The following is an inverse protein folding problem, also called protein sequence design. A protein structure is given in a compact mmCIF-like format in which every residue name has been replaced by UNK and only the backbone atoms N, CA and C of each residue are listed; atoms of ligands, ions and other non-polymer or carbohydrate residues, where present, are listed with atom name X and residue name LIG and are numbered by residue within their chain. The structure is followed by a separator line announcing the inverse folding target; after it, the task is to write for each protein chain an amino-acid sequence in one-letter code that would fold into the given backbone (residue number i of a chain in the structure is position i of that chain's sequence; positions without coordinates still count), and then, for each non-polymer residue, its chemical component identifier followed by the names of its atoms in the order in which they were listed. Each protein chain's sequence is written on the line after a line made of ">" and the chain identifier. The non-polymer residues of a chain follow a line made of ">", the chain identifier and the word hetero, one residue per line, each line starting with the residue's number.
data_IF_554873423012
#
_entry.id   IF_554873423012
#
_cell.length_a   1.000
_cell.length_b   1.000
_cell.length_c   1.000
_cell.angle_alpha   90.00
_cell.angle_beta   90.00
_cell.angle_gamma   90.00
#
_symmetry.space_group_name_H-M   'P 1'
#
loop_
_entity.id
_entity.type
_entity.pdbx_description
1 polymer ?
#
# COMPACT_ATOMS: atom_id res chain seq x y z
N UNK A 1 13.92 -12.01 17.64
CA UNK A 1 12.66 -11.05 18.22
C UNK A 1 12.43 -10.13 16.45
N UNK A 2 10.84 -10.24 15.88
CA UNK A 2 10.68 -9.33 14.53
C UNK A 2 11.46 -8.25 14.30
N UNK A 3 12.39 -7.75 13.23
CA UNK A 3 12.72 -7.07 12.77
C UNK A 3 12.46 -5.50 13.03
N UNK A 4 11.37 -5.40 13.23
CA UNK A 4 9.75 -4.44 13.21
C UNK A 4 10.22 -3.37 14.56
N UNK A 5 10.78 -3.87 15.71
CA UNK A 5 10.79 -3.96 16.80
C UNK A 5 12.24 -3.03 17.72
N UNK A 6 12.92 -2.98 16.96
CA UNK A 6 14.42 -2.38 17.33
C UNK A 6 14.52 -0.87 17.17
N UNK A 7 14.75 0.44 17.45
CA UNK A 7 14.96 1.13 17.55
C UNK A 7 14.45 2.48 16.75
N UNK A 8 14.95 3.87 16.40
CA UNK A 8 14.34 4.62 15.77
C UNK A 8 13.87 4.63 14.15
N UNK A 9 12.73 5.15 13.71
CA UNK A 9 12.36 4.54 12.01
C UNK A 9 13.60 5.09 11.02
N UNK A 10 14.20 4.19 10.26
CA UNK A 10 15.08 4.52 9.48
C UNK A 10 14.68 4.12 8.26
N UNK A 11 14.81 5.62 7.10
CA UNK A 11 14.77 5.29 5.85
C UNK A 11 15.84 4.20 5.26
N UNK A 12 15.37 2.56 4.63
CA UNK A 12 15.94 2.05 4.15
C UNK A 12 16.74 1.96 2.66
N UNK A 13 17.84 3.12 2.93
CA UNK A 13 18.70 3.98 1.56
C UNK A 13 19.51 2.86 0.81
N UNK A 14 19.50 1.92 1.50
CA UNK A 14 20.41 0.52 0.43
C UNK A 14 18.92 -0.53 -0.08
N UNK A 15 17.82 -0.13 0.01
CA UNK A 15 16.50 -0.96 -0.50
C UNK A 15 17.23 -1.19 -2.14
N UNK A 16 17.48 -2.62 -2.21
CA UNK A 16 17.03 -3.35 -4.24
C UNK A 16 15.94 -2.41 -4.95
N UNK A 17 15.04 -2.55 -4.24
CA UNK A 17 14.20 -1.60 -4.76
C UNK A 17 13.74 -0.42 -5.40
N UNK A 18 15.27 0.46 -4.96
CA UNK A 18 15.45 1.80 -4.86
C UNK A 18 16.84 2.08 -6.02
N UNK A 19 16.32 2.61 -7.32
CA UNK A 19 16.87 2.40 -8.14
C UNK A 19 18.23 3.25 -7.85
N UNK A 20 19.21 3.24 -8.54
CA UNK A 20 20.56 4.14 -8.50
C UNK A 20 20.26 5.37 -9.10
N UNK A 21 20.55 6.70 -8.45
CA UNK A 21 20.34 8.29 -8.74
C UNK A 21 18.53 8.68 -8.98
N UNK A 22 18.25 8.04 -8.05
CA UNK A 22 16.58 8.28 -7.59
C UNK A 22 16.62 9.53 -6.48
N UNK A 23 16.29 10.59 -7.30
CA UNK A 23 16.03 11.70 -5.85
C UNK A 23 15.78 11.20 -4.47
N UNK A 24 16.26 12.09 -3.34
CA UNK A 24 15.83 11.39 -1.75
C UNK A 24 14.22 11.64 -2.28
N UNK A 25 13.85 11.22 -0.84
CA UNK A 25 11.94 11.27 -0.52
C UNK A 25 11.97 12.57 0.68
N UNK A 26 11.27 13.70 0.09
CA UNK A 26 11.10 14.55 1.01
C UNK A 26 10.25 14.56 1.92
N UNK A 27 9.77 13.34 2.19
CA UNK A 27 8.95 13.10 3.33
C UNK A 27 9.86 12.13 4.77
N UNK A 28 9.40 12.53 5.71
CA UNK A 28 9.86 12.28 6.81
C UNK A 28 8.74 11.28 7.60
N UNK A 29 8.98 9.84 7.42
CA UNK A 29 8.18 8.71 8.22
C UNK A 29 8.33 9.18 9.95
N UNK A 30 7.22 8.81 10.43
CA UNK A 30 7.13 8.70 11.57
C UNK A 30 5.92 7.16 11.93
N UNK A 31 6.60 6.49 13.78
CA UNK A 31 5.70 5.43 13.60
C UNK A 31 5.42 5.76 14.64
N UNK A 32 4.14 5.41 15.62
CA UNK A 32 3.36 5.80 17.01
C UNK A 32 4.51 5.41 17.68
N UNK A 33 4.01 6.05 18.94
CA UNK A 33 4.87 6.18 19.95
C UNK A 33 4.42 4.45 20.90
N UNK A 34 3.70 4.03 21.10
CA UNK A 34 3.53 2.83 21.23
C UNK A 34 3.62 1.26 20.32
N UNK A 35 4.24 1.79 19.18
CA UNK A 35 4.16 0.67 18.39
C UNK A 35 4.42 -0.62 18.52
N UNK A 36 5.41 -0.86 19.20
CA UNK A 36 6.14 -2.05 19.81
C UNK A 36 4.91 -2.71 20.73
N UNK A 37 4.53 -2.24 21.41
CA UNK A 37 3.53 -2.87 22.60
C UNK A 37 2.24 -3.08 21.84
N UNK A 38 1.69 -2.22 20.71
CA UNK A 38 0.68 -2.91 20.06
C UNK A 38 0.88 -3.67 18.78
N UNK A 39 2.15 -3.63 18.47
CA UNK A 39 2.42 -4.93 17.42
C UNK A 39 2.67 -6.43 18.03
N UNK A 40 3.10 -6.50 19.15
CA UNK A 40 2.97 -7.43 20.04
C UNK A 40 1.68 -7.83 20.35
N UNK A 41 1.07 -7.07 21.02
CA UNK A 41 -0.68 -7.43 21.12
C UNK A 41 -1.37 -7.57 20.26
N UNK A 42 -1.13 -7.30 19.09
CA UNK A 42 -1.93 -7.34 18.27
C UNK A 42 -1.81 -8.93 16.98
N UNK A 43 -0.34 -9.08 17.25
CA UNK A 43 -0.20 -10.21 16.63
C UNK A 43 -0.28 -11.16 17.63
N UNK A 44 -0.43 -11.33 18.90
CA UNK A 44 -1.17 -12.20 19.91
C UNK A 44 -1.99 -12.40 19.73
N UNK A 45 -3.40 -11.59 19.50
CA UNK A 45 -4.34 -11.85 19.47
C UNK A 45 -4.86 -12.58 18.08
N UNK A 46 -3.86 -12.25 16.83
CA UNK A 46 -4.42 -13.33 15.51
C UNK A 46 -3.57 -14.49 15.81
N UNK A 47 -2.89 -14.42 16.66
CA UNK A 47 -2.02 -16.01 16.91
C UNK A 47 -2.81 -16.92 17.26
N UNK A 48 -3.30 -16.36 18.39
CA UNK A 48 -4.86 -17.32 19.45
C UNK A 48 -5.57 -16.94 18.43
N UNK A 49 -6.60 -16.37 17.53
CA UNK A 49 -7.90 -16.47 17.05
C UNK A 49 -7.86 -16.70 15.84
N UNK A 50 -6.80 -16.88 14.64
CA UNK A 50 -6.50 -16.69 13.56
C UNK A 50 -6.45 -17.96 13.30
N UNK A 51 -6.80 -19.15 12.27
CA UNK A 51 -6.75 -20.35 12.02
C UNK A 51 -5.88 -20.82 10.76
N UNK A 52 -4.72 -20.62 11.23
CA UNK A 52 -3.46 -20.81 10.82
C UNK A 52 -2.74 -22.07 10.37
N UNK A 53 -2.29 -22.72 9.66
CA UNK A 53 -2.26 -24.28 9.32
C UNK A 53 -1.40 -25.00 10.40
N UNK A 54 -0.11 -24.10 10.21
CA UNK A 54 1.31 -24.18 10.07
C UNK A 54 1.79 -23.45 11.23
N UNK A 55 2.89 -23.39 11.90
CA UNK A 55 3.94 -22.68 12.39
C UNK A 55 4.81 -21.84 11.54
N UNK A 56 4.93 -22.44 10.64
CA UNK A 56 5.58 -21.54 9.13
C UNK A 56 4.36 -20.19 8.97
N UNK A 57 3.30 -20.86 8.72
CA UNK A 57 2.28 -19.67 8.45
C UNK A 57 2.02 -18.76 9.29
N UNK A 58 2.62 -19.52 10.94
CA UNK A 58 1.83 -18.20 11.75
C UNK A 58 3.37 -17.33 12.10
N UNK A 59 4.81 -17.84 12.10
CA UNK A 59 5.87 -16.77 11.88
C UNK A 59 6.27 -15.85 10.52
N UNK A 60 5.20 -16.19 9.24
CA UNK A 60 4.80 -15.73 8.17
C UNK A 60 4.51 -14.38 8.49
N UNK A 61 3.52 -14.38 9.19
CA UNK A 61 2.49 -13.54 9.65
C UNK A 61 3.47 -12.48 10.26
N UNK A 62 4.04 -13.21 11.64
CA UNK A 62 4.55 -11.77 12.37
C UNK A 62 5.69 -11.23 11.71
N UNK A 63 6.31 -11.83 10.23
CA UNK A 63 7.31 -11.50 9.92
C UNK A 63 7.09 -10.46 8.95
N UNK A 64 5.79 -10.38 8.20
CA UNK A 64 4.87 -9.66 7.68
C UNK A 64 4.75 -8.21 7.75
N UNK A 65 4.23 -8.11 9.48
CA UNK A 65 4.36 -7.19 10.45
C UNK A 65 3.24 -6.07 9.82
N UNK A 66 1.88 -6.20 9.79
CA UNK A 66 0.90 -5.91 9.50
C UNK A 66 0.30 -5.23 10.47
N UNK A 67 0.37 -5.21 11.51
CA UNK A 67 0.28 -4.20 12.98
C UNK A 67 1.38 -2.94 13.07
N UNK A 68 2.48 -3.28 12.56
CA UNK A 68 4.05 -2.01 12.08
C UNK A 68 3.60 -1.33 10.72
N UNK A 69 2.67 -1.57 9.97
CA UNK A 69 2.35 -0.93 8.97
C UNK A 69 1.54 0.07 9.23
N UNK A 70 0.27 -0.45 10.41
CA UNK A 70 -0.32 0.71 10.71
C UNK A 70 0.15 1.88 11.33
N UNK A 71 0.70 1.26 12.34
CA UNK A 71 1.82 2.05 13.12
C UNK A 71 2.43 3.25 12.88
N UNK A 72 3.61 2.92 11.10
CA UNK A 72 3.81 3.94 10.46
C UNK A 72 2.99 4.42 9.76
N UNK A 73 1.72 4.33 9.51
CA UNK A 73 0.89 4.48 8.31
C UNK A 73 -0.37 6.03 8.82
N UNK A 74 -0.27 5.47 10.22
CA UNK A 74 -0.47 6.28 11.46
C UNK A 74 -0.48 6.64 12.37
N UNK A 75 0.91 7.42 12.63
CA UNK A 75 1.66 7.87 13.51
C UNK A 75 0.85 8.57 14.78
N UNK A 76 -0.23 9.64 14.28
CA UNK A 76 -1.00 10.87 15.06
C UNK A 76 -2.14 10.30 15.73
N UNK A 77 -2.29 8.90 15.40
CA UNK A 77 -3.43 8.34 16.05
C UNK A 77 -2.97 8.20 17.84
N UNK A 78 -4.48 8.04 18.53
CA UNK A 78 -4.76 8.31 20.20
C UNK A 78 -4.25 6.79 20.41
N UNK A 79 -3.58 6.93 21.36
CA UNK A 79 -2.98 5.67 22.22
C UNK A 79 -4.08 4.94 22.31
N UNK A 80 -4.93 4.90 22.77
CA UNK A 80 -6.40 4.16 22.90
C UNK A 80 -6.74 4.27 21.98
N UNK A 81 -6.98 4.67 20.77
CA UNK A 81 -7.37 4.20 19.07
C UNK A 81 -7.04 3.25 18.27
N UNK A 82 -5.92 3.24 18.09
CA UNK A 82 -4.95 2.84 17.28
C UNK A 82 -5.29 1.14 17.00
N UNK A 83 -4.81 0.48 18.26
CA UNK A 83 -4.89 -0.89 18.37
C UNK A 83 -6.50 -1.48 17.15
N UNK A 84 -7.86 -1.01 17.26
CA UNK A 84 -8.38 -0.84 16.08
C UNK A 84 -8.01 -1.03 14.90
N UNK A 85 -7.54 0.29 14.67
CA UNK A 85 -7.09 0.32 13.34
C UNK A 85 -5.86 -0.87 12.68
N UNK A 86 -4.93 -1.11 13.77
CA UNK A 86 -3.89 -2.40 13.27
C UNK A 86 -4.76 -3.87 13.32
N UNK A 87 -5.97 -3.67 14.31
CA UNK A 87 -6.52 -5.24 13.46
C UNK A 87 -7.47 -5.35 12.49
N UNK A 88 -8.05 -4.03 12.42
CA UNK A 88 -8.71 -4.52 11.13
C UNK A 88 -8.04 -4.37 9.95
N UNK A 89 -7.01 -3.29 9.31
CA UNK A 89 -6.07 -3.68 8.42
C UNK A 89 -5.50 -5.13 8.56
N UNK A 90 -5.14 -5.92 10.00
CA UNK A 90 -4.24 -6.78 9.93
C UNK A 90 -5.79 -7.81 9.31
N UNK A 91 -6.69 -8.03 9.47
CA UNK A 91 -7.74 -8.75 9.13
C UNK A 91 -7.78 -8.53 7.32
N UNK A 92 -7.77 -7.58 7.05
CA UNK A 92 -7.88 -7.23 5.80
C UNK A 92 -6.76 -7.83 5.25
N UNK A 93 -5.28 -7.73 5.75
CA UNK A 93 -4.25 -8.76 4.45
C UNK A 93 -4.61 -10.03 4.84
N UNK A 94 -5.09 -10.39 5.95
CA UNK A 94 -5.39 -11.93 5.98
C UNK A 94 -6.62 -12.45 5.16
N UNK A 95 -7.43 -11.75 5.09
CA UNK A 95 -8.56 -12.09 4.36
C UNK A 95 -8.32 -11.78 2.45
N UNK A 96 -7.09 -10.66 2.32
CA UNK A 96 -6.32 -10.48 0.84
C UNK A 96 -6.00 -11.84 0.73
N UNK A 97 -5.21 -12.35 1.54
CA UNK A 97 -4.17 -13.61 1.42
C UNK A 97 -4.87 -14.96 1.16
N UNK A 98 -6.16 -15.01 1.41
CA UNK A 98 -7.33 -15.81 1.29
C UNK A 98 -7.97 -16.00 0.08
N UNK A 99 -8.00 -15.05 -0.67
CA UNK A 99 -8.85 -14.55 -1.43
C UNK A 99 -8.06 -14.68 -2.71
N UNK A 100 -6.66 -14.83 -2.77
CA UNK A 100 -5.78 -15.22 -4.15
C UNK A 100 -6.22 -16.91 -3.88
N UNK A 101 -6.23 -17.39 -3.13
CA UNK A 101 -6.69 -18.76 -3.39
C UNK A 101 -8.26 -19.53 -3.63
N UNK A 102 -9.52 -18.37 -3.98
CA UNK A 102 -10.22 -18.84 -4.09
C UNK A 102 -10.84 -18.16 -5.70
N UNK A 103 -12.01 -18.63 -5.72
CA UNK A 103 -12.41 -18.56 -7.26
C UNK A 103 -13.43 -17.46 -7.01
N UNK A 104 -13.92 -16.62 -8.09
CA UNK A 104 -14.44 -15.25 -8.29
C UNK A 104 -15.81 -15.17 -6.74
N UNK A 105 -16.73 -16.90 -7.26
CA UNK A 105 -17.89 -16.63 -6.41
C UNK A 105 -17.52 -17.03 -5.24
N UNK A 106 -16.78 -17.96 -4.88
CA UNK A 106 -16.22 -17.71 -3.42
C UNK A 106 -15.70 -16.90 -2.73
N UNK A 107 -14.85 -16.17 -3.36
CA UNK A 107 -14.47 -14.61 -2.59
C UNK A 107 -15.50 -13.98 -2.62
N UNK A 108 -16.74 -13.82 -3.23
CA UNK A 108 -17.74 -12.80 -3.19
C UNK A 108 -18.54 -13.31 -2.37
N UNK A 109 -18.60 -14.51 -1.98
CA UNK A 109 -19.74 -15.42 -1.08
C UNK A 109 -19.24 -14.85 0.67
N UNK A 110 -17.93 -15.29 0.44
CA UNK A 110 -16.77 -15.16 1.67
C UNK A 110 -16.61 -13.68 2.25
N UNK A 111 -16.67 -12.66 1.44
CA UNK A 111 -16.63 -11.03 1.56
C UNK A 111 -17.79 -10.57 1.91
N UNK A 112 -18.88 -10.95 1.07
CA UNK A 112 -20.51 -11.06 1.72
C UNK A 112 -20.86 -10.97 3.30
N UNK A 113 -20.29 -12.32 3.58
CA UNK A 113 -20.69 -12.50 4.96
C UNK A 113 -19.86 -11.62 6.12
N UNK A 114 -18.84 -11.27 5.67
CA UNK A 114 -17.86 -10.23 6.38
C UNK A 114 -18.46 -9.52 6.82
N UNK A 115 -18.57 -8.68 5.12
CA UNK A 115 -19.63 -7.46 5.21
C UNK A 115 -21.16 -7.31 6.21
N UNK A 116 -21.72 -8.59 6.43
CA UNK A 116 -22.90 -8.70 7.10
C UNK A 116 -22.28 -8.13 8.62
N UNK A 117 -21.72 -8.84 8.63
CA UNK A 117 -21.26 -8.66 10.05
C UNK A 117 -20.69 -7.68 10.71
N UNK A 118 -20.03 -6.89 9.47
CA UNK A 118 -19.33 -5.26 9.96
C UNK A 118 -20.46 -4.25 10.48
N UNK A 119 -21.77 -4.85 9.31
CA UNK A 119 -22.93 -4.30 9.91
C UNK A 119 -23.73 -4.68 10.84
N UNK A 120 -23.32 -5.49 11.52
CA UNK A 120 -24.17 -6.34 12.88
C UNK A 120 -24.86 -7.27 12.78
N UNK A 121 -24.91 -8.00 11.68
CA UNK A 121 -25.38 -9.16 11.62
C UNK A 121 -24.71 -9.94 12.42
N UNK A 122 -25.24 -10.88 13.06
CA UNK A 122 -24.58 -12.10 14.43
C UNK A 122 -23.54 -13.08 13.43
N UNK A 123 -22.23 -13.10 13.48
CA UNK A 123 -21.45 -13.83 12.85
C UNK A 123 -21.10 -15.48 13.70
N UNK A 124 -21.04 -16.31 12.60
CA UNK A 124 -20.56 -17.82 13.09
C UNK A 124 -19.30 -17.84 13.96
N UNK A 125 -19.18 -17.82 15.14
CA UNK A 125 -18.06 -17.22 16.46
C UNK A 125 -17.06 -18.54 15.82
N UNK A 126 -17.18 -19.88 15.05
CA UNK A 126 -15.93 -20.84 14.57
C UNK A 126 -15.27 -19.76 13.37
N UNK A 127 -16.21 -18.80 12.19
CA UNK A 127 -15.39 -18.58 11.34
C UNK A 127 -15.11 -16.95 12.06
N UNK A 128 -13.43 -17.07 12.09
CA UNK A 128 -13.01 -15.88 12.91
C UNK A 128 -13.29 -14.32 12.01
N UNK A 129 -12.85 -14.44 10.70
CA UNK A 129 -13.36 -13.17 10.08
C UNK A 129 -14.46 -12.84 10.01
N UNK A 130 -15.43 -13.45 10.56
CA UNK A 130 -17.04 -12.83 10.97
C UNK A 130 -17.00 -12.34 11.95
N UNK A 131 -16.53 -13.03 12.95
CA UNK A 131 -16.95 -12.45 14.33
C UNK A 131 -15.91 -11.37 14.81
N UNK A 132 -14.50 -11.85 14.16
CA UNK A 132 -13.47 -10.41 14.21
C UNK A 132 -14.04 -8.75 13.64
N UNK A 133 -14.55 -9.32 12.46
CA UNK A 133 -15.56 -7.98 11.91
C UNK A 133 -16.34 -7.26 12.50
N UNK A 134 -17.42 -8.42 13.14
CA UNK A 134 -18.54 -7.94 13.87
C UNK A 134 -17.86 -6.84 14.80
N UNK A 135 -17.05 -7.92 16.31
CA UNK A 135 -16.80 -7.18 16.99
C UNK A 135 -15.82 -6.09 17.30
N UNK A 136 -14.89 -5.88 16.41
CA UNK A 136 -13.84 -4.47 16.11
C UNK A 136 -15.23 -3.47 15.35
N UNK A 137 -16.36 -3.75 14.57
CA UNK A 137 -16.56 -2.63 14.35
C UNK A 137 -18.10 -2.21 15.69
N UNK A 138 -18.48 -3.28 16.71
CA UNK A 138 -19.44 -3.08 17.66
C UNK A 138 -18.39 -2.27 18.48
N UNK A 139 -17.52 -2.88 18.88
CA UNK A 139 -16.47 -2.06 20.03
C UNK A 139 -16.36 -0.26 19.16
N UNK A 140 -15.93 -0.43 18.03
CA UNK A 140 -15.19 1.28 17.63
C UNK A 140 -16.96 1.92 17.86
N UNK A 141 -18.50 1.72 17.20
CA UNK A 141 -18.83 1.95 17.14
C UNK A 141 -19.67 2.49 18.71
N UNK A 142 -19.18 2.00 19.91
CA UNK A 142 -19.55 2.21 21.20
C UNK A 142 -18.61 3.81 21.91
N UNK A 143 -16.76 3.89 20.72
CA UNK A 143 -16.47 4.65 20.96
C UNK A 143 -17.16 6.09 20.39
N UNK A 144 -17.12 5.53 18.97
CA UNK A 144 -17.30 7.23 17.99
C UNK A 144 -18.19 6.24 16.68
N UNK A 145 -19.15 6.56 17.03
CA UNK A 145 -19.96 6.26 15.88
C UNK A 145 -19.90 6.70 14.44
N UNK A 146 -19.84 7.71 14.44
CA UNK A 146 -19.45 8.55 13.62
C UNK A 146 -18.72 8.12 12.14
N UNK A 147 -17.69 8.39 13.16
CA UNK A 147 -16.30 7.95 12.63
C UNK A 147 -16.17 6.15 12.51
N UNK A 148 -16.62 5.54 12.66
CA UNK A 148 -17.09 4.31 12.82
C UNK A 148 -17.78 3.52 11.67
N UNK A 149 -19.03 4.03 11.47
CA UNK A 149 -19.89 4.11 10.64
C UNK A 149 -19.34 4.53 8.93
N UNK A 150 -18.72 5.88 9.23
CA UNK A 150 -17.88 5.93 7.98
C UNK A 150 -16.80 5.29 7.56
N UNK A 151 -16.57 4.83 8.34
CA UNK A 151 -15.19 3.55 7.63
C UNK A 151 -15.48 2.41 7.51
N UNK A 152 -16.31 2.18 8.11
CA UNK A 152 -17.08 0.53 7.86
C UNK A 152 -17.53 0.90 6.33
N UNK A 153 -18.35 1.93 5.64
CA UNK A 153 -18.58 1.71 4.40
C UNK A 153 -17.29 1.83 3.47
N UNK A 154 -16.10 2.57 3.90
CA UNK A 154 -14.70 2.53 3.13
C UNK A 154 -14.02 1.06 3.25
N UNK A 155 -14.76 0.31 4.43
CA UNK A 155 -14.19 -1.12 4.37
C UNK A 155 -14.81 -2.12 3.41
N UNK A 156 -16.20 -1.66 3.29
CA UNK A 156 -16.86 -2.29 2.55
C UNK A 156 -16.88 -2.11 1.42
N UNK A 157 -16.51 -1.01 0.42
CA UNK A 157 -15.73 -0.84 -0.97
C UNK A 157 -14.61 -1.91 -1.13
N UNK A 158 -13.44 -1.19 -0.37
CA UNK A 158 -12.51 -2.12 -0.27
C UNK A 158 -12.93 -3.73 -0.30
N UNK A 159 -13.63 -4.16 0.48
CA UNK A 159 -13.70 -5.47 0.56
C UNK A 159 -14.83 -6.04 -0.64
N UNK A 160 -15.42 -5.44 -1.50
CA UNK A 160 -16.15 -5.69 -2.64
C UNK A 160 -15.23 -5.49 -3.88
N UNK A 161 -14.35 -4.57 -3.84
CA UNK A 161 -13.27 -4.26 -4.97
C UNK A 161 -12.30 -5.56 -5.13
N UNK A 162 -11.81 -6.00 -3.55
CA UNK A 162 -11.25 -7.35 -3.76
C UNK A 162 -11.47 -8.63 -5.01
N UNK A 163 -12.97 -8.47 -4.77
CA UNK A 163 -13.81 -9.67 -5.48
C UNK A 163 -14.81 -9.12 -6.91
N UNK A 164 -13.91 -7.53 -7.61
CA UNK A 164 -14.44 -7.14 -8.71
C UNK A 164 -14.29 -8.17 -10.13
N UNK A 165 -15.30 -8.72 -10.83
CA UNK A 165 -14.81 -9.47 -11.71
C UNK A 165 -13.98 -8.69 -12.66
N UNK A 166 -13.91 -7.06 -12.63
CA UNK A 166 -13.24 -6.51 -14.14
C UNK A 166 -11.77 -6.14 -13.64
N UNK A 167 -10.76 -6.68 -12.11
CA UNK A 167 -9.92 -6.65 -11.78
C UNK A 167 -8.53 -7.39 -12.90
N UNK A 168 -9.45 -8.42 -14.05
CA UNK A 168 -8.45 -8.77 -15.15
C UNK A 168 -8.30 -7.94 -16.65
N UNK A 169 -9.44 -6.54 -16.48
CA UNK A 169 -9.21 -6.22 -17.95
C UNK A 169 -8.16 -5.27 -17.75
N UNK A 170 -7.63 -4.89 -19.06
CA UNK A 170 -6.49 -4.04 -19.83
C UNK A 170 -7.27 -2.66 -19.33
N UNK A 171 -6.35 -1.95 -18.61
CA UNK A 171 -6.83 -0.42 -18.11
C UNK A 171 -6.03 0.32 -19.01
N UNK A 172 -6.38 1.68 -19.05
CA UNK A 172 -5.06 2.89 -18.87
C UNK A 172 -4.77 3.55 -17.84
N UNK A 173 -3.80 4.30 -17.37
CA UNK A 173 -2.77 4.24 -16.16
C UNK A 173 -4.01 5.02 -15.17
N UNK A 174 -4.57 5.86 -15.92
CA UNK A 174 -5.48 6.90 -15.52
C UNK A 174 -7.17 5.91 -14.71
N UNK A 175 -7.54 5.01 -15.32
CA UNK A 175 -8.45 4.10 -15.34
C UNK A 175 -7.98 3.43 -14.49
N UNK A 176 -6.61 2.64 -14.44
CA UNK A 176 -6.21 1.94 -13.34
C UNK A 176 -6.34 2.38 -11.97
N UNK A 177 -5.85 3.71 -11.91
CA UNK A 177 -5.94 4.63 -10.59
C UNK A 177 -7.96 4.51 -9.83
N UNK A 178 -8.44 4.88 -10.70
CA UNK A 178 -9.54 5.01 -10.54
C UNK A 178 -10.02 3.45 -10.08
N UNK A 179 -9.92 2.80 -10.47
CA UNK A 179 -10.24 1.60 -9.52
C UNK A 179 -9.32 0.69 -8.62
N UNK A 180 -8.17 1.03 -8.97
CA UNK A 180 -7.05 0.64 -7.59
C UNK A 180 -7.12 1.58 -6.52
N UNK A 181 -7.76 2.74 -6.13
CA UNK A 181 -8.73 3.51 -5.52
C UNK A 181 -8.99 2.29 -4.32
N UNK A 182 -10.24 1.69 -4.68
CA UNK A 182 -11.30 0.82 -4.35
C UNK A 182 -10.44 -0.12 -3.40
N UNK A 183 -9.36 -1.30 -4.65
CA UNK A 183 -8.98 -2.66 -4.38
C UNK A 183 -7.96 -2.49 -3.45
N UNK A 184 -7.15 -1.30 -3.68
CA UNK A 184 -5.86 -0.92 -2.33
C UNK A 184 -7.00 -0.45 -1.13
N UNK A 185 -7.73 -0.29 -0.96
CA UNK A 185 -8.04 0.25 -0.01
C UNK A 185 -7.81 2.09 0.75
N UNK A 186 -7.47 2.87 -0.88
CA UNK A 186 -7.75 4.29 -0.33
C UNK A 186 -8.36 4.76 0.67
N UNK A 187 -10.21 4.39 0.72
CA UNK A 187 -10.73 4.60 1.28
C UNK A 187 -10.44 3.98 3.24
N UNK A 188 -10.61 2.93 3.12
CA UNK A 188 -9.88 2.34 4.27
C UNK A 188 -8.99 2.98 5.20
N UNK A 189 -7.84 3.02 4.72
CA UNK A 189 -6.44 3.53 4.91
C UNK A 189 -6.98 4.88 5.84
N UNK A 190 -7.78 5.87 5.05
CA UNK A 190 -8.10 7.19 5.25
C UNK A 190 -8.66 7.24 6.56
N UNK A 191 -10.21 6.34 6.46
CA UNK A 191 -10.76 6.26 7.48
C UNK A 191 -10.35 5.49 8.54
N UNK A 192 -9.35 4.93 8.74
CA UNK A 192 -8.46 4.41 9.42
C UNK A 192 -7.39 5.60 10.76
N UNK A 193 -6.92 5.77 9.72
CA UNK A 193 -6.17 7.74 10.13
C UNK A 193 -7.65 8.35 11.00
N UNK A 194 -8.50 8.79 9.89
CA UNK A 194 -9.66 9.48 10.66
C UNK A 194 -10.07 9.04 11.68
N UNK A 195 -11.00 7.73 11.72
CA UNK A 195 -11.17 7.04 13.00
C UNK A 195 -9.88 7.20 14.55
N UNK A 196 -8.49 6.75 14.16
CA UNK A 196 -7.76 6.38 14.90
C UNK A 196 -7.16 8.04 15.46
N UNK A 197 -7.36 8.95 14.81
CA UNK A 197 -7.15 10.36 14.97
C UNK A 197 -7.82 10.93 15.38
N UNK A 198 -9.02 10.66 15.64
CA UNK A 198 -10.86 10.90 16.21
C UNK A 198 -10.43 12.54 15.21
N UNK A 199 -10.21 12.71 14.39
CA UNK A 199 -10.18 13.51 13.04
C UNK A 199 -12.18 13.49 11.97
N UNK A 200 -12.48 14.62 12.87
CA UNK A 200 -14.09 14.76 12.32
C UNK A 200 -13.72 15.89 11.23
N UNK A 201 -14.16 15.62 10.08
CA UNK A 201 -13.96 16.52 9.02
C UNK A 201 -15.19 16.90 8.75
N UNK A 202 -15.48 17.92 8.01
CA UNK A 202 -17.16 18.67 7.47
C UNK A 202 -16.63 18.14 5.61
N UNK A 203 -18.15 17.95 5.56
CA UNK A 203 -18.05 18.02 4.00
C UNK A 203 -17.15 18.19 3.10
N UNK A 204 -17.58 19.66 3.13
CA UNK A 204 -16.52 20.95 2.43
C UNK A 204 -14.93 20.46 2.73
N UNK A 205 -14.47 20.35 4.14
CA UNK A 205 -13.19 19.99 4.28
C UNK A 205 -12.87 18.56 3.40
N UNK A 206 -13.57 17.61 3.64
CA UNK A 206 -13.47 16.38 2.85
C UNK A 206 -13.15 16.57 0.90
N UNK A 207 -14.23 17.00 0.86
CA UNK A 207 -13.94 17.49 -0.28
C UNK A 207 -12.98 18.80 -0.91
N UNK A 208 -12.01 19.15 -0.25
CA UNK A 208 -11.15 19.90 -0.19
C UNK A 208 -9.71 19.06 0.20
N UNK A 209 -10.06 18.10 0.80
CA UNK A 209 -8.82 17.18 0.85
C UNK A 209 -8.46 16.56 0.10
N UNK A 210 -9.29 15.98 -1.01
CA UNK A 210 -9.62 14.68 -1.99
C UNK A 210 -8.70 14.81 -2.71
N UNK A 211 -8.06 16.39 -3.57
CA UNK A 211 -6.91 15.99 -4.44
C UNK A 211 -5.99 16.13 -3.79
N UNK A 212 -5.70 15.74 -2.56
CA UNK A 212 -4.57 15.39 -1.66
C UNK A 212 -4.40 14.40 -1.44
N UNK A 213 -5.55 13.67 -1.50
CA UNK A 213 -5.80 12.36 -1.04
C UNK A 213 -5.56 11.13 -2.06
N UNK A 214 -5.61 12.07 -3.23
CA UNK A 214 -5.90 11.14 -4.46
C UNK A 214 -4.04 11.27 -4.90
N UNK A 215 -3.93 12.05 -4.51
CA UNK A 215 -2.06 12.13 -5.02
C UNK A 215 -1.30 11.23 -4.17
N UNK A 216 -1.70 11.28 -2.59
CA UNK A 216 -1.29 10.30 -1.51
C UNK A 216 -1.18 8.89 -1.98
N UNK A 217 -2.58 8.70 -2.44
CA UNK A 217 -2.68 7.16 -3.03
C UNK A 217 -2.29 6.86 -4.21
N UNK A 218 -2.34 7.56 -5.16
CA UNK A 218 -1.08 7.20 -6.14
C UNK A 218 0.53 7.06 -6.32
N UNK A 219 0.89 7.78 -4.99
CA UNK A 219 2.42 7.25 -4.44
C UNK A 219 2.12 5.95 -3.73
N UNK A 220 1.34 5.98 -2.91
CA UNK A 220 1.11 4.67 -2.28
C UNK A 220 0.88 3.24 -3.32
N UNK A 221 0.14 3.20 -4.13
CA UNK A 221 -0.75 2.59 -5.33
C UNK A 221 0.71 2.50 -6.40
N UNK A 222 1.69 3.59 -6.74
CA UNK A 222 2.92 2.92 -6.97
C UNK A 222 3.92 2.32 -6.58
N UNK A 223 4.08 2.76 -5.29
CA UNK A 223 4.71 2.10 -4.36
C UNK A 223 4.85 0.48 -4.52
N UNK A 224 3.59 0.59 -4.23
CA UNK A 224 3.33 -0.73 -3.46
C UNK A 224 3.08 -2.03 -4.44
N UNK A 225 3.22 -1.53 -6.04
CA UNK A 225 3.06 -1.85 -7.47
C UNK A 225 4.34 -2.32 -7.28
N UNK A 226 5.38 -1.47 -7.56
CA UNK A 226 6.67 -1.74 -7.71
C UNK A 226 7.44 -2.79 -6.99
N UNK A 227 7.07 -3.22 -5.78
CA UNK A 227 7.19 -4.08 -4.81
C UNK A 227 6.59 -5.38 -4.80
N UNK A 228 5.44 -5.30 -5.30
CA UNK A 228 4.68 -6.55 -5.10
C UNK A 228 4.43 -7.31 -6.38
N UNK A 229 5.41 -6.61 -7.44
CA UNK A 229 4.83 -7.19 -9.01
C UNK A 229 5.59 -8.48 -9.37
N UNK A 230 6.58 -8.83 -8.31
CA UNK A 230 6.61 -10.05 -8.80
C UNK A 230 6.56 -10.89 -7.97
N UNK A 231 5.89 -11.07 -6.84
CA UNK A 231 5.05 -11.61 -5.65
C UNK A 231 3.96 -12.15 -6.65
N UNK A 232 3.20 -10.82 -6.81
CA UNK A 232 1.98 -11.02 -7.93
C UNK A 232 2.34 -11.99 -9.28
N UNK A 233 2.93 -11.61 -9.85
CA UNK A 233 3.17 -12.77 -11.25
C UNK A 233 3.81 -14.15 -10.81
N UNK A 234 4.38 -14.31 -9.58
CA UNK A 234 4.43 -15.74 -8.90
C UNK A 234 3.03 -16.35 -8.45
N UNK A 235 1.84 -15.13 -7.76
CA UNK A 235 0.47 -15.87 -7.22
C UNK A 235 -0.40 -15.94 -8.68
N UNK A 236 -0.20 -15.11 -9.83
CA UNK A 236 -0.52 -15.54 -11.13
C UNK A 236 -0.60 -16.83 -11.33
N UNK A 237 0.43 -17.48 -11.49
CA UNK A 237 1.07 -18.42 -12.09
C UNK A 237 0.32 -20.13 -11.68
N UNK A 238 0.09 -19.98 -10.30
CA UNK A 238 -1.22 -20.23 -9.77
C UNK A 238 -2.60 -21.10 -10.39
N UNK A 239 -2.88 -20.04 -10.97
CA UNK A 239 -4.40 -20.00 -11.61
C UNK A 239 -5.20 -19.77 -11.12
N UNK A 240 -5.15 -19.36 -9.94
CA UNK A 240 -6.62 -18.50 -9.76
C UNK A 240 -7.26 -17.29 -10.05
N UNK A 241 -8.43 -16.88 -9.90
CA UNK A 241 -8.87 -15.61 -10.84
C UNK A 241 -8.83 -14.38 -9.92
N UNK A 242 -9.06 -14.72 -8.87
CA UNK A 242 -8.69 -13.30 -7.50
C UNK A 242 -7.34 -13.21 -7.81
N UNK A 243 -6.47 -14.68 -7.79
CA UNK A 243 -4.78 -14.40 -7.66
C UNK A 243 -4.05 -13.70 -9.35
N UNK A 244 -4.99 -13.05 -9.97
CA UNK A 244 -4.83 -12.36 -11.54
C UNK A 244 -3.87 -10.85 -11.38
N UNK A 245 -2.30 -11.27 -11.70
CA UNK A 245 -2.15 -9.54 -11.86
C UNK A 245 -2.61 -8.34 -11.82
N UNK A 246 -2.69 -7.38 -10.83
CA UNK A 246 -3.22 -6.36 -10.62
C UNK A 246 -1.92 -5.03 -10.36
N UNK A 247 -1.24 -5.16 -10.90
CA UNK A 247 -0.50 -3.92 -11.17
C UNK A 247 -0.07 -2.26 -12.59
N UNK A 248 0.29 -1.52 -12.07
CA UNK A 248 0.57 -0.84 -12.72
C UNK A 248 1.81 -0.83 -13.53
N UNK A 249 2.86 -1.73 -13.07
CA UNK A 249 4.04 -2.37 -13.61
C UNK A 249 4.24 -2.21 -15.17
N UNK A 250 2.93 -3.67 -15.35
CA UNK A 250 3.01 -4.10 -16.56
C UNK A 250 2.11 -2.53 -17.66
N UNK A 251 1.04 -2.15 -17.06
CA UNK A 251 1.12 -0.54 -17.96
C UNK A 251 1.85 0.43 -18.52
N UNK A 252 2.76 0.77 -17.49
CA UNK A 252 3.51 1.57 -17.89
C UNK A 252 4.92 1.34 -18.71
N UNK A 253 4.62 -0.22 -18.45
CA UNK A 253 5.69 -1.00 -19.71
C UNK A 253 5.05 -0.72 -20.65
N UNK A 254 3.87 -1.10 -21.13
CA UNK A 254 3.78 -0.99 -22.63
C UNK A 254 3.18 0.90 -23.10
N UNK A 255 2.91 1.43 -22.03
CA UNK A 255 2.49 2.78 -22.28
C UNK A 255 4.38 3.42 -22.75
N UNK A 256 5.67 3.08 -22.32
CA UNK A 256 6.67 3.84 -22.64
C UNK A 256 7.22 2.86 -23.63
N UNK A 257 6.60 1.33 -24.18
CA UNK A 257 7.63 0.77 -24.69
C UNK A 257 8.82 0.03 -23.40
N UNK A 258 8.78 -0.03 -22.42
CA UNK A 258 10.43 -0.49 -21.85
C UNK A 258 10.45 -1.54 -21.02
N UNK A 259 11.36 -2.12 -20.86
CA UNK A 259 11.17 -3.26 -19.47
C UNK A 259 10.85 -3.11 -18.77
N UNK A 260 10.37 -4.08 -17.62
CA UNK A 260 10.17 -4.14 -15.82
C UNK A 260 11.19 -2.72 -15.67
N UNK A 261 11.87 -3.21 -15.54
CA UNK A 261 13.41 -2.92 -14.42
C UNK A 261 13.13 -1.22 -14.84
N UNK A 262 13.11 -0.68 -16.09
CA UNK A 262 12.70 0.82 -16.94
C UNK A 262 11.83 1.26 -15.67
N UNK A 263 10.70 0.73 -16.38
CA UNK A 263 9.49 1.15 -16.08
C UNK A 263 9.50 1.35 -14.39
N UNK A 264 9.48 0.48 -13.57
CA UNK A 264 9.66 0.57 -11.86
C UNK A 264 10.69 1.56 -11.68
N UNK A 265 11.21 1.55 -12.56
CA UNK A 265 12.75 3.20 -12.34
C UNK A 265 11.57 4.82 -12.61
N UNK A 266 10.68 4.57 -13.86
CA UNK A 266 10.36 6.13 -14.08
C UNK A 266 9.22 5.80 -13.23
N UNK A 267 8.59 4.82 -12.58
CA UNK A 267 7.69 4.97 -11.64
C UNK A 267 8.26 5.50 -10.15
N UNK A 268 9.05 5.63 -10.00
CA UNK A 268 9.77 5.84 -8.54
C UNK A 268 9.91 7.31 -8.93
N UNK A 269 10.48 8.48 -10.08
CA UNK A 269 10.83 9.13 -10.57
C UNK A 269 9.13 10.03 -10.43
N UNK A 270 8.23 9.38 -10.64
CA UNK A 270 6.85 10.02 -10.56
C UNK A 270 6.62 10.05 -9.19
N UNK A 271 6.63 9.25 -8.14
CA UNK A 271 6.57 8.69 -6.63
C UNK A 271 7.03 10.51 -6.27
N UNK A 272 8.30 10.55 -6.57
CA UNK A 272 8.71 11.70 -5.60
C UNK A 272 8.47 13.33 -6.51
N UNK A 273 7.89 13.21 -7.83
CA UNK A 273 6.98 14.31 -8.29
C UNK A 273 5.80 14.61 -7.79
N UNK A 274 5.10 13.28 -7.30
CA UNK A 274 4.00 13.73 -6.38
C UNK A 274 4.43 14.18 -4.95
N UNK A 275 5.29 13.48 -4.45
CA UNK A 275 5.49 14.39 -3.14
C UNK A 275 5.95 15.82 -3.23
N UNK A 276 6.25 16.27 -4.71
CA UNK A 276 6.68 18.00 -4.62
C UNK A 276 5.40 18.70 -4.72
N UNK A 277 4.28 17.67 -5.12
CA UNK A 277 2.91 18.22 -5.99
C UNK A 277 2.33 18.45 -4.61
N UNK A 278 2.32 17.41 -3.30
CA UNK A 278 1.69 17.52 -2.62
C UNK A 278 2.09 18.56 -1.20
N UNK A 279 3.15 18.84 -1.09
CA UNK A 279 3.58 20.23 -0.66
C UNK A 279 2.93 21.38 -1.44
N UNK A 280 3.21 21.37 -2.21
CA UNK A 280 2.36 23.01 -3.31
C UNK A 280 1.04 23.14 -3.19
N UNK A 281 -0.15 21.76 -3.14
CA UNK A 281 -1.22 22.03 -3.16
C UNK A 281 -1.70 21.98 -1.55
N UNK A 282 -1.05 21.64 -0.98
CA UNK A 282 -1.23 21.70 0.92
C UNK A 282 -1.19 23.11 0.98
N UNK A 283 0.40 23.49 0.63
CA UNK A 283 0.12 24.99 1.07
C UNK A 283 -0.91 26.20 0.24
N UNK A 284 -1.22 25.96 -1.09
CA UNK A 284 -2.62 26.83 -2.04
C UNK A 284 -3.52 26.40 -1.09
N UNK A 285 -3.96 25.40 -0.86
CA UNK A 285 -5.25 24.77 -0.32
C UNK A 285 -5.35 25.68 1.57
N UNK A 286 -4.34 25.19 2.07
CA UNK A 286 -4.18 26.03 3.54
C UNK A 286 -4.47 27.26 3.90
N UNK A 287 -3.51 28.17 2.53
CA UNK A 287 -3.64 29.50 1.97
C UNK A 287 -4.90 29.99 2.08
N UNK A 288 -5.79 29.41 1.54
CA UNK A 288 -7.18 30.27 1.10
C UNK A 288 -8.78 29.25 2.28
N UNK A 289 -8.47 28.25 2.90
CA UNK A 289 -8.91 27.50 3.67
C UNK A 289 -8.57 26.93 5.01
N UNK A 290 -7.97 27.64 5.93
CA UNK A 290 -7.31 27.40 6.98
C UNK A 290 -7.94 26.67 7.80
N UNK A 291 -7.84 25.29 8.27
CA UNK A 291 -8.45 24.29 9.31
C UNK A 291 -7.50 23.70 9.86
N UNK A 292 -7.29 23.53 11.18
CA UNK A 292 -6.59 22.47 11.82
C UNK A 292 -7.04 21.14 11.42
N UNK A 293 -8.31 20.98 11.04
CA UNK A 293 -8.85 19.29 10.52
C UNK A 293 -7.78 19.20 9.37
N UNK A 294 -7.80 20.02 8.18
CA UNK A 294 -7.25 20.16 6.86
C UNK A 294 -5.83 19.87 7.50
N UNK A 295 -4.80 20.58 7.84
CA UNK A 295 -3.67 20.56 8.33
C UNK A 295 -3.51 19.35 9.48
N UNK A 296 -4.32 18.74 9.85
CA UNK A 296 -4.26 17.41 10.57
C UNK A 296 -4.08 16.06 9.38
N UNK A 297 -5.44 16.50 8.40
CA UNK A 297 -5.30 15.42 7.52
C UNK A 297 -3.81 15.10 6.28
N UNK A 298 -3.87 16.70 6.04
CA UNK A 298 -3.06 16.40 4.86
C UNK A 298 -1.55 16.00 5.61
N UNK A 299 -1.02 16.14 6.68
CA UNK A 299 -0.17 15.74 7.39
C UNK A 299 -0.12 14.12 7.35
N UNK A 300 -1.74 13.55 8.21
CA UNK A 300 -1.59 11.90 8.14
C UNK A 300 -1.34 11.24 6.56
N UNK A 301 -1.97 12.16 5.69
CA UNK A 301 -1.57 11.80 4.05
C UNK A 301 -0.05 11.55 3.70
N UNK A 302 0.72 12.50 4.43
CA UNK A 302 1.83 12.55 4.00
C UNK A 302 2.95 11.00 4.98
N UNK A 303 2.37 11.28 6.25
CA UNK A 303 2.59 9.94 7.15
C UNK A 303 2.17 8.37 6.56
N UNK A 304 1.18 8.64 6.13
CA UNK A 304 0.46 7.49 5.43
C UNK A 304 1.43 6.87 4.36
N UNK A 305 1.89 8.00 2.91
CA UNK A 305 2.56 8.09 2.06
C UNK A 305 4.29 7.37 2.28
N UNK A 306 4.91 8.11 3.41
CA UNK A 306 5.96 7.84 3.73
C UNK A 306 5.57 6.41 4.93
N UNK A 307 5.08 6.21 5.76
CA UNK A 307 5.26 4.82 6.33
C UNK A 307 4.57 3.68 5.55
N UNK A 308 3.36 3.90 4.28
CA UNK A 308 3.84 2.88 3.39
C UNK A 308 4.88 2.22 2.63
N UNK A 309 5.72 3.23 2.04
CA UNK A 309 7.28 3.41 1.47
C UNK A 309 7.71 2.38 2.48
N UNK A 310 8.44 3.17 4.02
CA UNK A 310 9.22 2.33 4.45
C UNK A 310 8.60 0.85 5.11
N UNK A 311 7.94 0.84 5.16
CA UNK A 311 7.30 -0.66 5.47
C UNK A 311 7.56 -1.68 4.01
N UNK A 312 7.06 -0.52 2.51
CA UNK A 312 7.05 -1.67 1.63
C UNK A 312 8.61 -2.12 1.18
N UNK A 313 9.74 -1.33 1.55
CA UNK A 313 10.91 -1.11 1.37
C UNK A 313 11.82 -2.66 2.38
N UNK A 314 10.85 -2.60 3.55
CA UNK A 314 11.91 -3.51 4.69
C UNK A 314 10.84 -4.88 4.67
N UNK A 315 9.98 -5.18 4.24
CA UNK A 315 8.50 -6.35 4.71
C UNK A 315 9.33 -7.38 4.15
N UNK A 316 9.35 -8.53 4.19
CA UNK A 316 9.69 -10.01 3.89
C UNK A 316 8.25 -10.39 3.10
N UNK A 317 7.34 -9.63 2.93
CA UNK A 317 5.63 -10.17 2.25
C UNK A 317 6.32 -10.01 0.76
N UNK A 318 7.08 -9.10 0.11
CA UNK A 318 7.63 -8.66 -0.70
C UNK A 318 8.59 -9.33 -1.19
N UNK A 319 9.30 -10.18 -0.71
CA UNK A 319 10.92 -10.71 -0.64
C UNK A 319 10.22 -12.34 -1.49
N UNK A 320 11.17 -12.38 -3.02
CA UNK A 320 11.16 -13.94 -3.01
C UNK A 320 10.85 -14.94 -2.84
N UNK A 321 10.65 -15.91 -2.78
CA UNK A 321 11.29 -17.05 -2.46
C UNK A 321 13.07 -17.67 -2.73
N UNK A 322 13.69 -17.53 -1.64
CA UNK A 322 15.30 -17.92 -2.15
C UNK A 322 15.87 -16.62 -1.91
N UNK A 323 15.44 -15.23 -2.01
CA UNK A 323 16.03 -14.14 -1.58
C UNK A 323 16.54 -13.60 0.17
N UNK A 324 17.98 -14.06 0.24
CA UNK A 324 18.41 -13.48 1.69
C UNK A 324 18.18 -11.75 2.28
N UNK A 325 17.59 -11.72 3.07
CA UNK A 325 17.22 -10.50 3.77
C UNK A 325 17.73 -9.70 4.33
N UNK A 326 17.33 -8.47 4.52
CA UNK A 326 18.11 -7.34 4.73
C UNK A 326 18.64 -7.82 6.55
N UNK A 327 19.69 -8.33 5.77
CA UNK A 327 20.89 -8.38 7.01
C UNK A 327 21.51 -6.69 7.13
N UNK A 328 21.58 -6.33 8.20
CA UNK A 328 22.39 -4.98 8.54
C UNK A 328 24.14 -5.60 8.14
N UNK A 329 24.53 -5.58 6.93
CA UNK A 329 25.62 -5.74 6.62
C UNK A 329 26.37 -5.24 7.02
N UNK A 330 27.35 -5.25 8.49
CA UNK A 330 28.39 -4.68 8.68
C UNK A 330 29.57 -5.43 7.23
N UNK A 331 30.19 -4.38 6.85
CA UNK A 331 31.37 -4.97 5.59
C UNK A 331 31.65 -6.23 5.42
N UNK A 332 31.28 -7.41 4.35
CA UNK A 332 31.55 -8.19 4.21
C UNK A 332 31.12 -8.70 2.49
N UNK A 333 32.31 -8.69 2.03
CA UNK A 333 31.84 -9.20 0.17
C UNK A 333 31.52 -11.02 0.13
N UNK A 334 30.69 -10.95 -0.69
CA UNK A 334 30.47 -12.04 -1.64
C UNK A 334 29.42 -12.84 -1.06
N UNK A 335 28.47 -12.33 -2.97
CA UNK A 335 27.64 -12.98 -3.58
C UNK A 335 27.17 -12.52 -5.09
N UNK A 336 28.02 -12.85 -5.87
CA UNK A 336 27.96 -12.31 -7.32
C UNK A 336 27.78 -13.51 -8.42
N UNK A 337 26.97 -15.10 -8.06
CA UNK A 337 27.26 -16.31 -8.37
C UNK A 337 25.64 -16.69 -8.46
N UNK A 338 24.82 -16.19 -7.92
CA UNK A 338 23.76 -17.05 -8.72
C UNK A 338 22.48 -16.15 -9.43
N UNK A 339 22.60 -15.29 -9.90
CA UNK A 339 21.54 -13.89 -10.51
C UNK A 339 21.80 -14.38 -12.23
N UNK A 340 23.11 -14.70 -12.17
CA UNK A 340 23.25 -15.34 -14.00
C UNK A 340 22.56 -16.02 -14.60
N UNK A 341 22.20 -17.31 -14.08
CA UNK A 341 21.40 -18.23 -14.71
C UNK A 341 20.04 -18.78 -14.85
N UNK A 342 19.40 -17.00 -14.17
CA UNK A 342 17.76 -16.97 -14.53
C UNK A 342 17.86 -15.79 -15.74
N UNK A 343 18.29 -15.05 -15.76
CA UNK A 343 18.36 -13.98 -17.08
C UNK A 343 18.80 -14.64 -18.04
N UNK A 344 19.76 -15.82 -18.22
CA UNK A 344 19.80 -16.17 -19.87
C UNK A 344 18.85 -16.89 -20.50
N UNK A 345 17.29 -17.34 -19.54
CA UNK A 345 16.80 -17.92 -20.42
C UNK A 345 15.63 -17.09 -20.85
N UNK A 346 15.65 -15.46 -20.41
CA UNK A 346 14.32 -14.62 -20.68
C UNK A 346 14.88 -14.03 -21.94
N UNK A 347 16.44 -13.84 -21.93
CA UNK A 347 16.90 -13.35 -23.21
C UNK A 347 16.98 -13.59 -24.64
N UNK A 348 16.84 -14.92 -24.42
CA UNK A 348 16.84 -15.65 -26.08
C UNK A 348 15.08 -15.02 -27.02
N UNK A 349 14.63 -14.47 -26.51
CA UNK A 349 12.79 -14.43 -27.34
C UNK A 349 12.67 -13.13 -27.68
N UNK A 350 14.18 -12.05 -27.27
CA UNK A 350 13.46 -10.66 -28.21
C UNK A 350 14.96 -10.19 -28.56
N UNK A 351 15.14 -9.98 -30.40
CA UNK A 351 16.03 -9.69 -30.83
C UNK A 351 15.72 -8.47 -31.19
N UNK A 352 16.54 -6.91 -30.71
CA UNK A 352 16.03 -5.56 -31.00
C UNK A 352 16.69 -5.42 -32.35
N UNK A 353 16.11 -4.93 -33.44
CA UNK A 353 16.43 -3.83 -34.21
C UNK A 353 17.08 -2.68 -33.99
N UNK A 354 18.25 -2.07 -34.29
CA UNK A 354 19.33 -1.13 -34.18
C UNK A 354 18.90 -0.13 -34.25
N UNK A 355 18.70 1.23 -33.22
CA UNK A 355 19.23 2.51 -33.73
C UNK A 355 18.30 3.58 -33.09
N UNK A 356 17.65 3.87 -31.64
CA UNK A 356 17.04 5.25 -31.47
C UNK A 356 17.21 5.61 -30.35
N UNK A 357 17.85 4.77 -29.50
CA UNK A 357 18.30 5.37 -27.92
C UNK A 357 18.72 6.75 -27.47
N UNK A 358 19.30 7.47 -28.57
CA UNK A 358 20.28 8.93 -27.75
C UNK A 358 19.64 10.04 -28.08
N UNK A 359 18.41 10.04 -29.04
CA UNK A 359 17.44 11.01 -29.21
C UNK A 359 16.69 11.35 -28.21
N UNK A 360 16.17 9.83 -27.77
CA UNK A 360 14.87 9.89 -26.88
C UNK A 360 15.12 10.41 -25.45
N UNK A 361 16.92 10.83 -24.91
CA UNK A 361 16.65 10.92 -23.19
C UNK A 361 16.89 12.55 -23.64
N UNK A 362 16.66 13.24 -24.60
CA UNK A 362 17.21 14.62 -25.02
C UNK A 362 15.81 15.19 -24.86
N UNK A 363 15.39 14.48 -25.61
CA UNK A 363 13.01 15.02 -26.29
C UNK A 363 12.94 14.99 -24.97
N UNK A 364 12.90 13.96 -23.94
CA UNK A 364 11.87 13.45 -22.99
C UNK A 364 12.65 14.27 -21.79
N UNK A 365 13.40 15.04 -21.33
CA UNK A 365 13.47 16.05 -20.65
C UNK A 365 13.28 17.59 -21.61
N UNK A 366 13.25 18.05 -22.88
CA UNK A 366 12.46 18.66 -23.30
C UNK A 366 10.99 19.03 -23.11
N UNK A 367 10.52 18.04 -23.13
CA UNK A 367 8.73 17.26 -22.83
C UNK A 367 8.25 17.76 -21.26
N UNK A 368 9.35 17.31 -20.50
CA UNK A 368 8.92 17.59 -18.95
C UNK A 368 9.09 18.91 -18.90
N UNK A 369 10.24 19.36 -19.12
CA UNK A 369 10.56 20.71 -19.20
C UNK A 369 9.10 22.18 -19.54
N UNK A 370 8.59 21.37 -20.07
CA UNK A 370 7.89 22.08 -21.15
C UNK A 370 6.61 22.13 -20.74
N UNK A 371 6.18 21.00 -20.10
CA UNK A 371 5.05 20.91 -19.22
C UNK A 371 4.40 21.63 -18.07
N UNK A 372 6.07 21.93 -17.32
CA UNK A 372 6.23 22.63 -16.36
C UNK A 372 5.66 23.97 -16.63
N UNK A 373 6.23 24.56 -18.00
CA UNK A 373 6.30 26.17 -18.05
C UNK A 373 5.24 26.44 -18.29
N UNK A 374 4.18 25.40 -19.16
CA UNK A 374 2.66 25.57 -19.48
C UNK A 374 1.91 25.57 -18.42
N UNK A 375 2.29 24.78 -17.46
CA UNK A 375 1.40 24.91 -15.64
C UNK A 375 1.55 26.29 -14.58
N UNK A 376 2.83 26.74 -15.47
CA UNK A 376 3.26 27.44 -14.35
C UNK A 376 2.44 29.40 -15.23
N UNK A 377 2.00 29.21 -16.19
CA UNK A 377 1.62 30.32 -17.15
C UNK A 377 0.33 30.37 -17.21
N UNK A 378 -0.61 29.18 -16.72
CA UNK A 378 -2.33 29.27 -16.63
C UNK A 378 -2.60 29.12 -15.18
N UNK A 379 -1.99 29.91 -13.76
CA UNK A 379 -2.13 29.67 -12.39
C UNK A 379 -2.32 31.48 -11.92
#
# INVERSE_FOLDING_TARGET
>A
MPQWTVGPLQYPKNSRLLPPGLSPTLYTARKHAQANALVASVNGFFLTHWPFKTDDQRQRFVNEGYAWFVCVNCPMSLDDRLHWGCRLLTLGFLIDDLLDRMNLSEGVAYNTKVIECGRGTAPDRNVPAQWIMYDLFDEMRKVDRILADQLLEQTIDFLKAQVDKDRHLHMELNEYFQYRDADLGKGLLSGIMRFCASLHMTPEELALAAPIEELAMKHITFVNDIASFEKELLSAKEGFELGAICSSVPIVMDMCEVGVREAKRMMWQMVRAWEIEHFVRCKVILKKHPSKALEKCFKGLEYQASGNEVWTLMTPRYRTPGEKGYEQRGAGTGAAVQLAELSGKLLDTFKPSVGVGLVFCTLFSLVVMLWLVVLVKQG
#
